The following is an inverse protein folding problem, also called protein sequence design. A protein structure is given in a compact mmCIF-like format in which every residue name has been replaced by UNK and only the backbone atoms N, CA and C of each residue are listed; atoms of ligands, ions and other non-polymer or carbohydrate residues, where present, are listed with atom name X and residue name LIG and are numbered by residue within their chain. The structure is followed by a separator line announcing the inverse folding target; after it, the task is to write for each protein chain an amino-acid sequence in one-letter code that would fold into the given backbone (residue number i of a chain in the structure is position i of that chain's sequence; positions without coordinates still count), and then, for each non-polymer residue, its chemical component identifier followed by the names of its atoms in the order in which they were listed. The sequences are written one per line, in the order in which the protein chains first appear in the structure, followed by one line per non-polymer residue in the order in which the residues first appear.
data_IF_993323511539
#
_entry.id   IF_993323511539
#
_cell.length_a   1.000
_cell.length_b   1.000
_cell.length_c   1.000
_cell.angle_alpha   90.00
_cell.angle_beta   90.00
_cell.angle_gamma   90.00
#
_symmetry.space_group_name_H-M   'P 1'
#
loop_
_entity.id
_entity.type
_entity.pdbx_description
1 polymer ?
#
# COMPACT_ATOMS: atom_id res chain seq x y z
N UNK A 1 -1.42 -13.47 -10.26
CA UNK A 1 -0.74 -13.00 -9.07
C UNK A 1 0.17 -14.11 -8.59
N UNK A 2 0.99 -14.19 -8.15
CA UNK A 2 1.47 -15.74 -7.56
C UNK A 2 1.52 -15.43 -6.11
N UNK A 3 0.93 -16.70 -5.56
CA UNK A 3 1.14 -17.05 -4.64
C UNK A 3 1.51 -18.04 -3.60
N UNK A 4 3.13 -17.54 -2.74
CA UNK A 4 3.72 -17.93 -2.09
C UNK A 4 3.33 -18.54 -0.41
N UNK A 5 2.89 -19.75 -0.18
CA UNK A 5 2.61 -20.15 1.26
C UNK A 5 3.94 -20.44 2.14
N UNK A 6 4.09 -19.65 3.31
CA UNK A 6 5.27 -19.78 4.24
C UNK A 6 5.06 -19.08 5.43
N UNK A 7 5.74 -20.48 6.69
CA UNK A 7 5.29 -19.74 7.84
C UNK A 7 6.28 -18.60 8.16
N UNK A 8 7.39 -18.64 7.34
CA UNK A 8 8.08 -17.42 7.75
C UNK A 8 8.53 -15.96 7.17
N UNK A 9 7.28 -15.94 6.39
CA UNK A 9 6.67 -14.76 6.11
C UNK A 9 5.19 -14.68 5.94
N UNK A 10 4.49 -13.56 6.48
CA UNK A 10 4.77 -12.39 7.08
C UNK A 10 5.30 -12.48 8.47
N UNK A 11 5.77 -11.32 9.04
CA UNK A 11 5.72 -11.52 10.70
C UNK A 11 3.88 -12.15 11.65
N UNK A 12 4.36 -12.65 12.33
CA UNK A 12 2.95 -13.61 13.37
C UNK A 12 2.27 -12.74 13.34
N UNK A 13 1.80 -11.69 13.28
CA UNK A 13 0.54 -10.66 13.39
C UNK A 13 0.09 -10.07 12.13
N UNK A 14 0.55 -10.54 11.06
CA UNK A 14 -0.09 -10.74 9.89
C UNK A 14 -0.43 -12.13 8.73
N UNK A 15 -1.49 -11.61 8.41
CA UNK A 15 -1.79 -12.83 7.25
C UNK A 15 -0.94 -12.91 5.99
N UNK A 16 -0.60 -11.87 5.43
CA UNK A 16 -0.33 -12.39 4.40
C UNK A 16 0.77 -10.76 3.62
N UNK A 17 1.58 -10.72 2.90
CA UNK A 17 2.38 -9.60 2.67
C UNK A 17 2.81 -9.73 1.60
N UNK A 18 2.79 -8.42 0.65
CA UNK A 18 3.05 -8.39 -1.11
C UNK A 18 4.25 -7.96 -1.09
N UNK A 19 5.31 -8.92 -1.59
CA UNK A 19 6.73 -8.30 -2.23
C UNK A 19 7.05 -7.99 -3.04
N UNK A 20 7.21 -7.57 -4.21
CA UNK A 20 7.45 -6.98 -5.37
C UNK A 20 6.63 -8.36 -6.31
N UNK A 21 5.46 -8.12 -6.03
CA UNK A 21 4.47 -8.41 -7.01
C UNK A 21 4.17 -10.18 -6.04
N UNK A 22 4.89 -10.88 -5.33
CA UNK A 22 4.14 -12.18 -5.09
C UNK A 22 3.88 -11.84 -3.27
N UNK A 23 3.06 -12.34 -3.21
CA UNK A 23 1.95 -12.57 -2.22
C UNK A 23 2.69 -13.68 -1.15
N UNK A 24 3.28 -13.65 -0.20
CA UNK A 24 3.66 -14.35 1.21
C UNK A 24 2.59 -14.54 1.85
N UNK A 25 1.84 -15.55 2.15
CA UNK A 25 0.80 -15.98 2.96
C UNK A 25 1.35 -16.90 3.84
N UNK A 26 0.66 -17.17 5.63
CA UNK A 26 0.88 -18.36 6.31
C UNK A 26 0.22 -19.39 6.05
N UNK A 27 0.59 -20.82 6.16
CA UNK A 27 -0.52 -21.90 5.81
C UNK A 27 -1.13 -21.77 6.69
N UNK A 28 -2.61 -22.10 6.16
CA UNK A 28 -4.15 -21.85 6.46
C UNK A 28 -5.16 -20.80 6.64
N UNK A 29 -4.36 -20.08 6.10
CA UNK A 29 -5.37 -18.21 5.81
C UNK A 29 -5.65 -18.44 4.54
N UNK A 30 -7.35 -18.19 5.08
CA UNK A 30 -7.99 -18.30 3.52
C UNK A 30 -7.68 -17.17 2.78
N UNK A 31 -7.75 -16.70 1.45
CA UNK A 31 -7.31 -16.00 0.55
C UNK A 31 -9.13 -15.39 -0.03
N UNK A 32 -9.42 -14.39 0.14
CA UNK A 32 -10.58 -14.13 -0.69
C UNK A 32 -10.06 -13.31 -2.07
N UNK A 33 -11.23 -13.31 -2.76
CA UNK A 33 -10.95 -12.58 -4.13
C UNK A 33 -11.04 -10.63 -3.71
N UNK A 34 -11.56 -10.31 -2.78
CA UNK A 34 -11.31 -8.97 -2.34
C UNK A 34 -10.30 -8.88 -1.70
N UNK A 35 -9.01 -9.47 -0.74
CA UNK A 35 -7.62 -9.53 -0.66
C UNK A 35 -6.86 -10.05 -1.76
N UNK A 36 -7.32 -10.46 -3.02
CA UNK A 36 -6.36 -10.74 -3.40
C UNK A 36 -6.86 -9.63 -4.56
N UNK A 37 -7.73 -8.74 -4.69
CA UNK A 37 -7.65 -7.92 -5.60
C UNK A 37 -7.13 -6.48 -4.73
N UNK A 38 -7.01 -6.04 -3.48
CA UNK A 38 -6.26 -5.51 -3.11
C UNK A 38 -4.85 -5.91 -2.98
N UNK A 39 -4.08 -7.01 -2.70
CA UNK A 39 -2.91 -6.90 -3.51
C UNK A 39 -2.80 -6.71 -4.69
N UNK A 40 -3.56 -7.13 -5.34
CA UNK A 40 -3.52 -6.68 -7.05
C UNK A 40 -3.12 -4.90 -7.26
N UNK A 41 -4.36 -4.44 -6.45
CA UNK A 41 -3.89 -2.79 -6.38
C UNK A 41 -2.51 -2.68 -5.89
N UNK A 42 -1.85 -2.68 -5.39
CA UNK A 42 -0.66 -2.52 -4.97
C UNK A 42 0.38 -3.19 -5.84
N UNK A 43 0.29 -3.70 -6.41
CA UNK A 43 1.42 -4.18 -7.69
C UNK A 43 1.09 -3.10 -8.02
N UNK A 44 0.15 -2.73 -8.84
CA UNK A 44 -0.30 -1.66 -9.82
C UNK A 44 0.78 -0.24 -9.25
N UNK A 45 0.60 0.32 -7.87
CA UNK A 45 1.11 1.18 -7.85
C UNK A 45 2.37 1.21 -7.83
N UNK A 46 2.83 -0.20 -7.05
CA UNK A 46 4.75 -0.11 -7.03
C UNK A 46 5.09 -0.56 -8.61
N UNK A 47 4.36 -0.86 -9.31
CA UNK A 47 4.54 -0.51 -11.35
C UNK A 47 4.84 0.35 -11.92
N UNK A 48 3.60 1.46 -11.48
CA UNK A 48 3.63 3.01 -11.93
C UNK A 48 4.51 3.47 -11.43
N UNK A 49 5.12 3.14 -9.98
CA UNK A 49 6.32 4.01 -9.50
C UNK A 49 7.66 3.57 -9.80
N UNK A 50 7.57 2.36 -10.51
CA UNK A 50 9.03 1.97 -11.10
C UNK A 50 9.70 1.32 -9.62
N UNK A 51 8.92 0.36 -8.90
CA UNK A 51 9.55 -0.38 -7.81
C UNK A 51 9.93 0.42 -6.58
N UNK A 52 11.41 0.95 -6.97
CA UNK A 52 11.89 0.84 -5.74
C UNK A 52 11.45 2.57 -5.03
N UNK A 53 11.05 3.49 -6.17
CA UNK A 53 10.25 4.96 -5.45
C UNK A 53 8.93 4.96 -5.02
N UNK A 54 8.01 3.82 -5.12
CA UNK A 54 7.28 3.09 -4.44
C UNK A 54 7.30 2.99 -2.90
N UNK A 55 8.55 2.22 -2.71
CA UNK A 55 8.68 1.79 -1.07
C UNK A 55 9.41 2.72 -0.65
N UNK A 56 10.14 2.93 -1.19
CA UNK A 56 11.09 4.97 -0.80
C UNK A 56 9.72 5.35 -0.08
N UNK A 57 8.50 6.02 -1.13
CA UNK A 57 7.43 6.92 -0.74
C UNK A 57 6.48 6.57 0.49
N UNK A 58 6.27 4.79 0.66
CA UNK A 58 6.04 4.27 1.54
C UNK A 58 6.14 4.04 2.71
N UNK A 59 7.93 4.02 2.75
CA UNK A 59 8.49 4.64 4.19
C UNK A 59 8.32 5.60 4.99
N UNK A 60 8.63 6.70 3.48
CA UNK A 60 7.99 8.10 3.94
C UNK A 60 7.18 8.51 4.48
N UNK A 61 5.81 7.88 4.23
CA UNK A 61 4.48 8.47 4.08
C UNK A 61 4.56 7.77 5.46
N UNK A 62 4.47 6.39 5.92
CA UNK A 62 4.64 5.91 7.00
C UNK A 62 5.38 6.66 8.01
N UNK A 63 6.10 6.99 7.99
CA UNK A 63 6.86 7.96 9.31
C UNK A 63 6.53 8.86 9.54
N UNK A 64 5.93 9.67 8.38
CA UNK A 64 4.94 10.96 8.76
C UNK A 64 3.94 10.63 9.42
N UNK A 65 3.43 9.57 9.35
CA UNK A 65 1.88 9.36 9.78
C UNK A 65 2.03 9.07 11.36
N UNK A 66 3.25 8.55 11.68
CA UNK A 66 3.60 7.91 12.90
C UNK A 66 2.50 8.59 14.08
N UNK A 67 3.08 9.97 14.31
CA UNK A 67 2.35 10.83 15.33
C UNK A 67 0.82 11.48 15.20
N UNK A 68 0.13 11.31 13.93
CA UNK A 68 -1.17 10.78 13.56
C UNK A 68 -2.03 10.29 13.82
N UNK A 69 -3.61 10.46 14.26
CA UNK A 69 -4.07 9.51 15.01
C UNK A 69 -4.86 8.40 13.84
N UNK A 70 -4.93 7.67 14.91
CA UNK A 70 -5.07 5.90 14.10
C UNK A 70 -3.76 4.43 13.64
N UNK A 71 -3.82 4.29 13.55
CA UNK A 71 -2.63 3.40 12.80
C UNK A 71 -1.69 4.02 11.63
N UNK A 72 -0.43 4.20 11.58
CA UNK A 72 0.35 4.90 10.57
C UNK A 72 0.04 3.99 9.54
N UNK A 73 -0.22 2.70 9.47
CA UNK A 73 -0.21 1.80 8.06
C UNK A 73 -1.54 2.21 7.23
N UNK A 74 -2.75 2.16 8.32
CA UNK A 74 -3.74 2.35 7.51
C UNK A 74 -3.92 3.54 7.47
N UNK A 75 -3.72 4.17 7.54
CA UNK A 75 -3.81 5.85 7.00
C UNK A 75 -2.56 6.42 5.63
N UNK A 76 -1.81 4.78 5.04
CA UNK A 76 -1.13 5.57 4.06
C UNK A 76 -1.84 5.52 2.74
N UNK A 77 -1.77 6.21 1.86
CA UNK A 77 -2.49 6.62 0.63
C UNK A 77 -2.88 5.12 -0.19
N UNK A 78 -1.72 4.31 -0.11
CA UNK A 78 -0.99 3.27 -0.91
C UNK A 78 -2.66 2.70 -0.52
N UNK A 79 -2.42 2.05 1.23
CA UNK A 79 -2.63 1.31 1.63
C UNK A 79 -4.97 1.89 1.72
N UNK A 80 -5.14 3.06 1.87
CA UNK A 80 -6.36 3.62 1.79
C UNK A 80 -7.19 3.20 0.58
N UNK A 81 -6.32 3.12 -0.29
CA UNK A 81 -6.57 2.80 -2.00
C UNK A 81 -6.89 1.41 -2.25
N UNK A 82 -6.19 0.82 -1.57
CA UNK A 82 -6.77 -1.19 -1.79
C UNK A 82 -7.34 -1.24 -0.91
N UNK A 83 -7.93 -0.73 0.30
CA UNK A 83 -9.03 -1.08 1.07
C UNK A 83 -10.18 -0.47 0.44
N UNK A 84 -10.43 0.57 0.13
CA UNK A 84 -11.34 1.19 -0.15
C UNK A 84 -11.92 0.74 -1.39
N UNK A 85 -11.20 -0.04 -2.33
CA UNK A 85 -11.04 -0.38 -3.80
C UNK A 85 -11.72 -1.76 -3.63
N UNK A 86 -11.04 -2.74 -2.76
CA UNK A 86 -10.82 -4.18 -2.35
C UNK A 86 -11.94 -4.98 -2.59
N UNK A 87 -13.52 -4.54 -2.93
CA UNK A 87 -14.19 -5.00 -3.11
C UNK A 87 -15.04 -4.75 -4.39
N UNK A 88 -14.35 -3.94 -5.36
CA UNK A 88 -14.51 -4.16 -6.54
C UNK A 88 -13.45 -4.82 -7.18
N UNK A 89 -13.90 -5.86 -7.35
CA UNK A 89 -13.35 -6.59 -8.63
C UNK A 89 -12.59 -5.88 -9.71
N UNK A 90 -13.38 -5.16 -9.89
CA UNK A 90 -13.40 -4.74 -11.45
C UNK A 90 -11.75 -2.88 -11.50
N UNK A 91 -12.51 -2.98 -10.35
CA UNK A 91 -11.15 -1.28 -9.86
C UNK A 91 -9.90 -1.46 -10.88
N UNK A 92 -9.33 -2.14 -10.85
CA UNK A 92 -7.98 -2.02 -11.81
C UNK A 92 -8.71 -2.14 -13.20
N UNK A 93 -9.63 -2.59 -13.76
CA UNK A 93 -9.84 -2.05 -15.61
C UNK A 93 -10.39 -0.61 -15.58
N UNK A 94 -10.65 0.08 -14.65
CA UNK A 94 -11.10 1.43 -14.23
C UNK A 94 -9.93 2.41 -14.03
N UNK A 95 -9.25 1.73 -12.97
CA UNK A 95 -8.09 2.69 -12.26
C UNK A 95 -7.21 3.57 -13.41
N UNK A 96 -7.25 4.86 -12.75
CA UNK A 96 -6.21 5.73 -13.44
C UNK A 96 -4.75 5.96 -12.71
N UNK A 97 -3.82 6.02 -13.42
CA UNK A 97 -1.79 5.47 -12.85
C UNK A 97 -2.46 7.07 -11.70
N UNK A 98 -1.60 6.59 -11.13
CA UNK A 98 -1.50 7.29 -9.67
C UNK A 98 -2.51 7.55 -8.82
N UNK A 99 -3.71 7.00 -9.07
CA UNK A 99 -4.97 7.08 -8.36
C UNK A 99 -4.82 7.34 -6.72
N UNK A 100 -3.55 6.59 -6.12
CA UNK A 100 -3.26 6.33 -4.94
C UNK A 100 -3.27 7.80 -4.68
N UNK A 101 -2.68 8.86 -4.99
CA UNK A 101 -2.93 10.63 -4.70
C UNK A 101 -3.69 10.82 -4.58
N UNK A 102 -5.05 10.32 -4.45
CA UNK A 102 -6.30 10.57 -4.11
C UNK A 102 -6.81 10.32 -2.83
N UNK A 103 -5.58 9.52 -1.93
CA UNK A 103 -6.25 9.08 -0.94
C UNK A 103 -5.12 9.72 0.08
N UNK A 104 -4.45 10.79 -0.26
CA UNK A 104 -3.39 11.59 0.91
C UNK A 104 -4.13 12.84 1.00
N UNK A 105 -3.89 12.73 2.80
CA UNK A 105 -4.78 13.51 3.42
C UNK A 105 -4.37 14.88 3.37
N UNK A 106 -4.78 15.46 2.33
CA UNK A 106 -4.57 17.48 2.01
C UNK A 106 -3.43 17.53 2.03
N UNK A 107 -3.59 18.82 1.55
CA UNK A 107 -2.31 19.58 1.68
C UNK A 107 -1.11 19.80 2.37
N UNK A 108 -1.77 19.65 3.70
CA UNK A 108 -0.67 19.68 5.26
C UNK A 108 0.06 18.47 4.90
N UNK A 109 -0.06 17.28 4.58
CA UNK A 109 0.59 16.10 4.38
C UNK A 109 1.61 16.46 3.23
N UNK A 110 1.26 17.02 2.32
CA UNK A 110 2.22 17.25 1.17
C UNK A 110 3.13 18.34 1.31
N UNK A 111 3.12 19.49 2.18
CA UNK A 111 3.36 20.29 2.85
C UNK A 111 4.74 19.56 3.76
N UNK A 112 4.32 18.83 4.61
CA UNK A 112 4.85 17.68 5.34
C UNK A 112 5.69 17.52 5.05
N UNK A 113 5.79 16.56 3.92
CA UNK A 113 6.71 15.76 2.99
C UNK A 113 7.83 16.49 2.20
N UNK A 114 6.85 17.53 2.06
CA UNK A 114 8.21 18.77 1.03
C UNK A 114 9.04 18.78 2.04
N UNK A 115 8.70 19.46 3.51
CA UNK A 115 9.79 20.02 4.33
C UNK A 115 10.63 18.97 4.82
N UNK A 116 9.71 18.16 5.15
CA UNK A 116 11.11 16.79 5.45
C UNK A 116 12.18 16.47 4.70
N UNK A 117 12.13 16.01 3.20
CA UNK A 117 12.42 16.37 2.01
C UNK A 117 13.57 17.45 1.81
N UNK A 118 13.38 18.70 2.64
CA UNK A 118 14.50 19.69 2.58
C UNK A 118 14.12 20.81 0.93
N UNK A 119 13.08 20.86 0.50
CA UNK A 119 12.63 21.55 -1.02
C UNK A 119 12.07 22.59 -0.51
N UNK A 120 11.09 22.83 0.54
CA UNK A 120 10.82 24.01 1.22
C UNK A 120 12.23 24.63 2.66
N UNK A 121 12.49 25.89 1.92
CA UNK A 121 13.27 26.23 3.00
C UNK A 121 12.37 27.03 4.22
#
# INVERSE_FOLDING_TARGET
MKIIRTKYLPPKNYDAINILGLLFVHPGVKLTKEIINHERIHTRQMLEMLILPFYLWYVIEWIIRLPMAGRAYMNLSFEREAYENMNNLNYLSHRRPYAWMRYLKGKKLIIEIITLLGLLA
#
